data_IF_631958689790
#
_entry.id   IF_631958689790
#
_cell.length_a   1.000
_cell.length_b   1.000
_cell.length_c   1.000
_cell.angle_alpha   90.00
_cell.angle_beta   90.00
_cell.angle_gamma   90.00
#
_symmetry.space_group_name_H-M   'P 1'
#
loop_
_entity.id
_entity.type
_entity.pdbx_description
1 polymer ?
#
# COMPACT_ATOMS: atom_id res chain seq x y z
N UNK A 1 30.94 27.06 -36.50
CA UNK A 1 29.35 26.77 -36.39
C UNK A 1 29.20 25.84 -36.30
N UNK A 2 28.93 25.44 -35.05
CA UNK A 2 28.29 24.15 -34.37
C UNK A 2 26.01 24.57 -34.11
N UNK A 3 26.08 23.57 -34.77
CA UNK A 3 24.44 23.72 -34.50
C UNK A 3 24.14 22.15 -33.66
N UNK A 4 23.93 22.49 -32.61
CA UNK A 4 23.25 21.20 -31.62
C UNK A 4 21.85 21.85 -31.24
N UNK A 5 21.47 20.81 -32.06
CA UNK A 5 19.46 21.25 -32.19
C UNK A 5 19.35 20.50 -30.54
N UNK A 6 18.88 20.99 -30.03
CA UNK A 6 18.01 20.58 -29.16
C UNK A 6 17.25 19.98 -29.46
N UNK A 7 16.77 18.49 -28.68
CA UNK A 7 15.56 17.63 -28.74
C UNK A 7 15.32 17.21 -27.57
N UNK A 8 15.03 17.83 -26.99
CA UNK A 8 14.19 18.25 -25.34
C UNK A 8 12.99 17.82 -26.34
N UNK A 9 12.40 16.11 -26.40
CA UNK A 9 11.55 15.49 -25.87
C UNK A 9 10.74 14.05 -25.53
N UNK A 10 11.50 13.89 -24.64
CA UNK A 10 11.32 12.54 -23.63
C UNK A 10 10.54 12.90 -22.43
N UNK A 11 9.72 13.85 -22.51
CA UNK A 11 8.96 13.46 -20.85
C UNK A 11 8.89 12.30 -20.00
N UNK A 12 9.85 12.53 -19.56
CA UNK A 12 9.66 11.32 -18.15
C UNK A 12 7.90 11.15 -17.91
N UNK A 13 7.31 10.14 -18.57
CA UNK A 13 5.67 10.09 -18.37
C UNK A 13 5.82 8.97 -16.00
N UNK A 14 5.54 10.01 -15.47
CA UNK A 14 4.42 9.47 -14.22
C UNK A 14 5.23 8.69 -13.31
N UNK A 15 6.63 8.17 -13.79
CA UNK A 15 7.14 7.06 -12.12
C UNK A 15 7.36 7.40 -11.15
N UNK A 16 8.28 9.30 -11.50
CA UNK A 16 8.99 9.77 -10.45
C UNK A 16 7.43 10.18 -9.36
N UNK A 17 6.24 10.66 -9.65
CA UNK A 17 5.88 11.11 -8.81
C UNK A 17 5.42 10.32 -7.43
N UNK A 18 4.54 8.78 -7.67
CA UNK A 18 4.10 8.02 -6.97
C UNK A 18 5.21 6.89 -6.02
N UNK A 19 5.98 6.98 -6.25
CA UNK A 19 7.24 6.83 -5.39
C UNK A 19 7.51 7.84 -4.15
N UNK A 20 7.54 8.95 -4.55
CA UNK A 20 7.14 10.31 -3.73
C UNK A 20 6.08 10.02 -2.58
N UNK A 21 5.06 10.43 -3.56
CA UNK A 21 3.71 10.35 -2.57
C UNK A 21 3.80 9.62 -1.86
N UNK A 22 3.99 8.12 -1.97
CA UNK A 22 4.01 6.48 -1.21
C UNK A 22 5.16 6.92 -0.16
N UNK A 23 6.33 7.42 -0.65
CA UNK A 23 6.87 7.52 1.25
C UNK A 23 6.61 8.52 1.81
N UNK A 24 6.13 9.42 1.21
CA UNK A 24 5.13 10.90 2.44
C UNK A 24 3.70 10.18 2.92
N UNK A 25 3.17 9.23 2.19
CA UNK A 25 2.32 8.81 3.00
C UNK A 25 2.37 7.29 3.84
N UNK A 26 3.93 6.22 3.53
CA UNK A 26 4.19 5.71 4.61
C UNK A 26 4.18 5.97 6.07
N UNK A 27 5.10 7.60 5.76
CA UNK A 27 5.54 8.31 6.88
C UNK A 27 4.66 9.08 7.94
N UNK A 28 3.54 9.17 7.08
CA UNK A 28 2.26 9.60 7.54
C UNK A 28 1.42 8.56 8.42
N UNK A 29 0.99 7.54 8.07
CA UNK A 29 0.69 6.39 8.37
C UNK A 29 1.88 6.05 10.07
N UNK A 30 2.98 5.87 9.52
CA UNK A 30 4.12 5.47 10.75
C UNK A 30 3.89 6.20 12.21
N UNK A 31 4.00 7.88 11.71
CA UNK A 31 3.57 8.46 12.56
C UNK A 31 2.43 8.92 13.56
N UNK A 32 1.45 8.92 12.50
CA UNK A 32 -0.01 8.13 13.27
C UNK A 32 0.15 7.11 14.31
N UNK A 33 0.17 5.57 13.86
CA UNK A 33 0.66 4.24 14.30
C UNK A 33 1.76 4.88 15.75
N UNK A 34 2.78 5.47 15.39
CA UNK A 34 3.55 5.63 16.73
C UNK A 34 2.90 6.59 17.51
N UNK A 35 2.09 7.48 16.99
CA UNK A 35 1.53 8.44 18.58
C UNK A 35 -0.10 7.80 18.73
N UNK A 36 -0.73 7.25 18.22
CA UNK A 36 -2.01 6.79 18.64
C UNK A 36 -2.02 5.47 19.19
N UNK A 37 -1.02 4.56 18.86
CA UNK A 37 -0.86 3.16 18.76
C UNK A 37 -2.53 2.79 18.38
N UNK A 38 -3.44 2.72 17.46
CA UNK A 38 -4.88 2.03 17.36
C UNK A 38 -4.91 0.76 17.62
N UNK A 39 -5.58 0.45 18.48
CA UNK A 39 -6.17 -0.77 19.09
C UNK A 39 -7.39 -1.46 18.52
N UNK A 40 -7.89 -0.75 17.97
CA UNK A 40 -9.53 -1.17 17.31
C UNK A 40 -9.47 -2.45 15.96
N UNK A 41 -10.42 -2.50 15.28
CA UNK A 41 -10.22 -3.30 14.16
C UNK A 41 -9.49 -2.99 13.25
N UNK A 42 -9.28 -3.96 12.08
CA UNK A 42 -8.56 -3.42 11.00
C UNK A 42 -9.55 -2.49 10.09
N UNK A 43 -10.33 -2.33 9.94
CA UNK A 43 -11.30 -1.52 9.02
C UNK A 43 -11.45 0.19 9.56
N UNK A 44 -11.26 -0.01 10.97
CA UNK A 44 -11.13 1.41 12.14
C UNK A 44 -9.41 2.22 11.51
N UNK A 45 -8.55 0.97 11.62
CA UNK A 45 -7.18 1.66 11.39
C UNK A 45 -7.54 1.66 9.84
N UNK A 46 -7.91 1.05 8.77
CA UNK A 46 -7.62 1.39 7.36
C UNK A 46 -8.60 2.92 7.08
N UNK A 47 -9.69 3.54 7.84
CA UNK A 47 -10.54 4.32 7.99
C UNK A 47 -9.85 5.61 7.99
N UNK A 48 -8.69 5.40 9.55
CA UNK A 48 -7.96 6.37 10.22
C UNK A 48 -6.78 6.71 9.14
N UNK A 49 -5.96 5.79 8.31
CA UNK A 49 -4.98 6.16 7.48
C UNK A 49 -5.69 6.29 6.38
N UNK A 50 -6.56 6.39 5.87
CA UNK A 50 -7.20 7.26 4.68
C UNK A 50 -7.81 8.72 5.16
N UNK A 51 -8.45 8.79 6.14
CA UNK A 51 -8.53 9.90 6.72
C UNK A 51 -7.06 11.22 6.76
N UNK A 52 -5.59 10.39 6.86
CA UNK A 52 -4.26 10.71 7.28
C UNK A 52 -4.37 11.73 5.47
N UNK A 53 -5.09 11.21 4.39
CA UNK A 53 -4.54 12.26 2.88
C UNK A 53 -5.90 12.04 2.18
N UNK A 54 -7.38 13.08 3.25
CA UNK A 54 -8.47 13.44 2.46
C UNK A 54 -8.26 13.56 0.77
N UNK A 55 -7.43 14.33 0.70
CA UNK A 55 -7.49 15.35 -0.83
C UNK A 55 -6.77 14.26 -2.01
N UNK A 56 -6.23 12.89 -1.66
CA UNK A 56 -5.67 12.11 -2.32
C UNK A 56 -6.60 10.83 -1.62
N UNK A 57 -7.01 9.94 -2.82
CA UNK A 57 -8.06 8.60 -2.24
C UNK A 57 -6.68 7.66 -2.17
N UNK A 58 -6.57 7.18 -1.93
CA UNK A 58 -5.56 5.78 -1.29
C UNK A 58 -6.28 4.57 -1.35
N UNK A 59 -5.37 4.35 -2.47
CA UNK A 59 -6.21 2.69 -3.02
C UNK A 59 -5.30 1.51 -2.39
N UNK A 60 -6.34 0.39 -1.96
CA UNK A 60 -6.19 -0.41 -1.25
C UNK A 60 -4.64 -0.93 -1.05
N UNK A 61 -3.98 -1.34 -2.02
CA UNK A 61 -2.59 -1.65 -1.95
C UNK A 61 -1.73 -0.37 -1.74
N UNK A 62 -2.12 0.48 -1.57
CA UNK A 62 -1.11 1.77 -0.96
C UNK A 62 -1.47 1.87 0.44
N UNK A 63 -2.43 1.76 1.44
CA UNK A 63 -2.97 1.15 2.60
C UNK A 63 -2.05 -0.01 3.10
N UNK A 64 -2.23 -0.74 2.18
CA UNK A 64 -1.50 -2.19 2.46
C UNK A 64 0.11 -2.01 2.83
N UNK A 65 0.53 -1.32 1.93
CA UNK A 65 2.33 -0.97 1.60
C UNK A 65 2.51 0.13 3.41
N UNK A 66 1.83 0.95 3.42
CA UNK A 66 1.78 1.82 4.26
C UNK A 66 1.84 1.06 5.87
N UNK A 67 0.82 0.40 5.89
CA UNK A 67 0.90 -0.54 6.90
C UNK A 67 2.08 -1.67 7.22
N UNK A 68 2.27 -2.35 5.86
CA UNK A 68 3.41 -3.19 6.25
C UNK A 68 5.12 -2.06 6.20
N UNK A 69 5.09 -0.81 5.70
CA UNK A 69 5.85 -0.26 6.15
C UNK A 69 6.25 0.05 7.48
N UNK A 70 5.15 0.65 8.26
CA UNK A 70 5.07 0.87 9.76
C UNK A 70 5.46 -0.23 10.70
N UNK A 71 4.91 -1.27 10.30
CA UNK A 71 4.82 -2.39 10.57
C UNK A 71 6.54 -3.21 10.88
N UNK A 72 6.79 -3.20 9.76
CA UNK A 72 8.65 -3.22 9.89
C UNK A 72 9.58 -2.36 10.28
N UNK A 73 9.21 -1.29 10.31
CA UNK A 73 9.91 0.21 11.02
C UNK A 73 9.54 -0.49 12.51
N UNK A 74 8.45 -0.44 12.90
CA UNK A 74 8.18 -0.41 14.61
C UNK A 74 8.50 -1.83 14.89
N UNK A 75 8.92 -2.96 14.40
CA UNK A 75 9.18 -3.91 14.95
C UNK A 75 10.94 -3.57 15.29
N UNK A 76 11.17 -3.34 14.92
CA UNK A 76 12.80 -2.96 15.01
C UNK A 76 12.82 -1.62 16.19
N UNK A 77 11.91 -1.51 16.91
CA UNK A 77 11.75 -0.38 18.00
C UNK A 77 11.40 -1.19 19.21
N UNK A 78 12.20 -0.72 20.43
CA UNK A 78 12.03 -1.95 21.53
C UNK A 78 10.95 -1.10 22.43
N UNK A 79 10.54 0.23 22.26
CA UNK A 79 9.35 0.58 22.90
C UNK A 79 7.92 0.47 22.18
N UNK A 80 8.01 0.27 20.62
CA UNK A 80 6.95 -0.53 19.72
C UNK A 80 6.62 -2.35 19.93
N UNK A 81 7.50 -2.41 20.11
CA UNK A 81 7.96 -3.99 20.27
C UNK A 81 6.50 -5.07 20.82
N UNK A 82 6.11 -4.94 21.93
CA UNK A 82 4.98 -5.51 22.50
C UNK A 82 3.49 -5.00 21.62
N UNK A 83 3.37 -3.64 21.18
CA UNK A 83 2.19 -3.21 20.25
C UNK A 83 2.18 -3.76 18.87
N UNK A 84 3.30 -4.01 18.51
CA UNK A 84 3.62 -4.52 17.25
C UNK A 84 2.68 -6.27 17.18
N UNK A 85 3.75 -6.92 18.16
CA UNK A 85 3.15 -8.41 18.14
C UNK A 85 1.95 -8.53 18.63
N UNK A 86 1.23 -7.62 19.82
CA UNK A 86 0.06 -7.50 19.70
C UNK A 86 -1.09 -7.44 19.26
N UNK A 87 -0.90 -6.18 18.43
CA UNK A 87 -1.82 -5.36 17.46
C UNK A 87 -1.43 -5.46 15.87
N UNK A 88 -0.21 -4.99 14.89
CA UNK A 88 0.18 -5.23 13.90
C UNK A 88 0.19 -6.51 13.34
N UNK A 89 1.05 -7.60 13.81
CA UNK A 89 0.81 -8.84 13.89
C UNK A 89 -0.23 -9.40 13.40
N UNK A 90 -1.64 -8.96 13.93
CA UNK A 90 -2.60 -9.57 13.38
C UNK A 90 -3.50 -9.00 12.10
N UNK A 91 -3.10 -7.64 12.38
CA UNK A 91 -3.38 -6.40 11.21
C UNK A 91 -2.97 -6.73 10.03
N UNK A 92 -1.45 -6.98 10.28
CA UNK A 92 -1.02 -7.34 8.67
C UNK A 92 -1.03 -8.74 8.60
N UNK A 93 -1.46 -9.61 9.27
CA UNK A 93 -1.89 -10.87 8.62
C UNK A 93 -3.35 -11.25 8.02
N UNK A 94 -4.20 -10.25 8.60
CA UNK A 94 -5.54 -10.46 8.10
C UNK A 94 -5.52 -9.21 6.69
N UNK A 95 -4.82 -8.45 6.95
CA UNK A 95 -4.52 -7.48 5.33
C UNK A 95 -4.06 -8.62 4.09
N UNK A 96 -2.94 -9.34 4.94
CA UNK A 96 -2.34 -10.08 3.55
C UNK A 96 -3.30 -11.27 3.33
N UNK A 97 -3.83 -12.18 4.16
CA UNK A 97 -4.91 -12.80 3.69
C UNK A 97 -6.11 -12.13 3.09
N UNK A 98 -6.74 -10.89 3.15
CA UNK A 98 -7.74 -10.59 2.21
C UNK A 98 -6.47 -10.65 0.75
N UNK A 99 -5.55 -9.86 0.71
CA UNK A 99 -4.96 -9.96 -0.80
C UNK A 99 -4.79 -11.27 -1.42
N UNK A 100 -4.32 -12.04 -0.83
CA UNK A 100 -4.26 -13.66 -0.95
C UNK A 100 -5.74 -14.12 -1.80
N UNK A 101 -7.11 -13.70 -1.19
CA UNK A 101 -7.94 -14.15 -1.55
C UNK A 101 -8.49 -13.10 -2.96
N UNK A 102 -8.21 -12.04 -2.75
CA UNK A 102 -8.35 -10.92 -3.88
C UNK A 102 -8.16 -11.95 -5.36
N UNK A 103 -6.58 -11.90 -4.78
CA UNK A 103 -5.56 -12.64 -5.76
C UNK A 103 -6.23 -13.80 -6.50
N UNK A 104 -6.68 -14.91 -5.58
CA UNK A 104 -7.61 -15.93 -6.01
C UNK A 104 -8.75 -16.06 -6.87
N UNK A 105 -9.57 -14.69 -6.31
CA UNK A 105 -10.70 -14.56 -7.23
C UNK A 105 -10.83 -13.92 -8.45
N UNK A 106 -9.68 -13.14 -8.60
CA UNK A 106 -8.54 -12.55 -10.04
C UNK A 106 -8.21 -13.36 -10.60
N UNK A 107 -7.59 -14.32 -10.40
CA UNK A 107 -7.31 -15.66 -10.84
C UNK A 107 -8.26 -16.28 -11.79
N UNK A 108 -9.49 -17.02 -10.95
CA UNK A 108 -10.19 -18.06 -11.05
C UNK A 108 -11.29 -17.04 -12.00
N UNK A 109 -11.58 -16.07 -11.88
CA UNK A 109 -12.15 -15.48 -12.90
C UNK A 109 -11.03 -14.98 -14.11
N UNK A 110 -10.25 -14.96 -14.12
CA UNK A 110 -9.35 -14.67 -15.55
C UNK A 110 -9.57 -16.35 -15.94
N UNK A 111 -9.40 -17.39 -15.57
CA UNK A 111 -9.07 -18.62 -15.76
C UNK A 111 -10.57 -19.14 -16.73
N UNK A 112 -11.96 -18.70 -15.85
CA UNK A 112 -13.06 -19.50 -15.97
C UNK A 112 -13.63 -18.58 -17.55
N UNK A 113 -13.31 -17.40 -17.10
CA UNK A 113 -13.61 -16.42 -18.82
C UNK A 113 -11.88 -17.03 -20.05
N UNK A 114 -11.81 -17.96 -19.64
CA UNK A 114 -10.93 -18.79 -21.02
C UNK A 114 -11.04 -19.80 -21.22
N UNK A 115 -11.86 -20.69 -20.47
CA UNK A 115 -11.88 -21.90 -21.04
C UNK A 115 -13.28 -22.02 -21.77
N UNK A 116 -14.49 -20.93 -22.05
CA UNK A 116 -15.35 -21.15 -23.00
C UNK A 116 -15.09 -20.81 -24.08
N UNK A 117 -13.45 -20.87 -24.54
CA UNK A 117 -13.44 -20.23 -26.08
C UNK A 117 -12.56 -21.65 -26.88
N UNK A 118 -12.68 -22.35 -26.26
CA UNK A 118 -12.25 -24.17 -27.32
C UNK A 118 -12.97 -25.59 -27.20
N UNK A 119 -14.49 -24.56 -27.42
CA UNK A 119 -15.26 -25.68 -27.74
C UNK A 119 -15.94 -24.87 -29.08
N UNK A 120 -15.66 -24.96 -30.37
CA UNK A 120 -16.16 -24.83 -31.49
C UNK A 120 -15.53 -26.03 -32.65
#
# INVERSE_FOLDING_TARGET
>A
MNIYSDNSNISPITAYSDAHDSDDFNNLVLKHIKEVQPDGTLDELLNEMKALSPDTPRTMQQLNSALQYSDAILRTDPDYADYTTAVLDKKTAQLSGLNMLMHNMLYKSLLNNNEEKDSI
#
